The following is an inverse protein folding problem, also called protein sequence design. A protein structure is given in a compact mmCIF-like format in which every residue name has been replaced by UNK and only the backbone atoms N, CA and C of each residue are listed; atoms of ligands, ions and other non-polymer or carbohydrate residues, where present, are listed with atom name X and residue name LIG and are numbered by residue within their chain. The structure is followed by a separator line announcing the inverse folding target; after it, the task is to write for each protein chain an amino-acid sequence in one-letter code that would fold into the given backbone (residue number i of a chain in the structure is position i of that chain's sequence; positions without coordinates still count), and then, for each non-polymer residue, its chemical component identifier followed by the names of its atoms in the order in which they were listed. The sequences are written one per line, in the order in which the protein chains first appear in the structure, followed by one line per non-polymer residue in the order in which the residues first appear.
data_IF_468003803631
#
_entry.id   IF_468003803631
#
_cell.length_a   1.000
_cell.length_b   1.000
_cell.length_c   1.000
_cell.angle_alpha   90.00
_cell.angle_beta   90.00
_cell.angle_gamma   90.00
#
_symmetry.space_group_name_H-M   'P 1'
#
loop_
_entity.id
_entity.type
_entity.pdbx_description
1 polymer ?
#
# COMPACT_ATOMS: atom_id res chain seq x y z
N UNK A 1 -15.38 9.65 -17.94
CA UNK A 1 -14.26 10.21 -18.52
C UNK A 1 -13.37 10.82 -17.64
N UNK A 2 -12.04 11.70 -18.04
CA UNK A 2 -11.33 11.89 -17.34
C UNK A 2 -11.60 13.45 -16.78
N UNK A 3 -12.74 14.08 -18.17
CA UNK A 3 -13.15 15.50 -17.47
C UNK A 3 -13.98 15.08 -16.39
N UNK A 4 -14.06 14.16 -16.03
CA UNK A 4 -15.48 13.64 -14.77
C UNK A 4 -14.65 13.60 -13.14
N UNK A 5 -13.17 13.61 -13.20
CA UNK A 5 -12.31 13.82 -11.99
C UNK A 5 -11.91 14.77 -12.18
N UNK A 6 -11.75 15.28 -11.06
CA UNK A 6 -10.83 16.60 -10.50
C UNK A 6 -10.28 16.71 -8.99
N UNK A 7 -8.65 16.31 -8.89
CA UNK A 7 -7.93 15.89 -7.69
C UNK A 7 -6.81 16.61 -7.87
N UNK A 8 -6.58 17.41 -6.85
CA UNK A 8 -5.55 18.56 -6.44
C UNK A 8 -4.97 18.95 -5.56
N UNK A 9 -4.49 20.00 -5.05
CA UNK A 9 -4.18 20.63 -3.72
C UNK A 9 -5.03 22.18 -4.52
N UNK A 10 -6.21 22.37 -3.67
CA UNK A 10 -6.81 23.47 -4.21
C UNK A 10 -6.04 24.74 -3.76
N UNK A 11 -5.83 24.71 -2.42
CA UNK A 11 -5.15 26.51 -1.86
C UNK A 11 -4.45 26.00 -1.00
N UNK A 12 -3.50 27.00 -0.18
CA UNK A 12 -2.68 27.09 0.86
C UNK A 12 -3.52 28.64 1.40
N UNK A 13 -4.14 27.70 2.89
CA UNK A 13 -4.72 28.38 4.01
C UNK A 13 -3.69 28.55 5.47
N UNK A 14 -2.80 29.83 5.31
CA UNK A 14 -2.13 29.82 6.17
C UNK A 14 -2.48 29.34 8.20
N UNK A 15 -3.55 29.53 8.65
CA UNK A 15 -4.26 29.75 9.92
C UNK A 15 -4.39 27.69 9.74
N UNK A 16 -4.30 27.16 8.74
CA UNK A 16 -4.45 25.67 8.99
C UNK A 16 -3.84 25.16 9.75
N UNK A 17 -2.03 25.39 9.67
CA UNK A 17 -1.50 25.27 9.88
C UNK A 17 -1.09 23.63 9.34
N UNK A 18 -0.58 22.61 9.88
CA UNK A 18 -0.46 21.25 10.00
C UNK A 18 -1.88 20.70 9.36
N UNK A 19 -3.18 20.92 9.55
CA UNK A 19 -4.50 20.64 9.30
C UNK A 19 -4.66 20.59 8.03
N UNK A 20 -5.36 19.37 7.15
CA UNK A 20 -5.54 19.28 6.06
C UNK A 20 -6.60 19.54 5.94
N UNK A 21 -7.73 20.08 5.16
CA UNK A 21 -8.80 19.98 4.71
C UNK A 21 -9.00 19.55 3.55
N UNK A 22 -10.29 17.95 3.32
CA UNK A 22 -10.72 17.84 1.61
C UNK A 22 -11.86 17.65 1.82
N UNK A 23 -12.57 18.60 0.83
CA UNK A 23 -13.89 18.45 0.09
C UNK A 23 -13.61 17.56 -0.88
N UNK A 24 -14.71 16.86 -0.51
CA UNK A 24 -15.10 15.60 -1.80
C UNK A 24 -16.85 15.24 -2.21
N UNK A 25 -17.10 15.25 -3.51
CA UNK A 25 -18.41 14.81 -3.69
C UNK A 25 -18.01 13.98 -4.93
N UNK A 26 -18.75 13.24 -4.52
CA UNK A 26 -19.16 11.86 -5.50
C UNK A 26 -20.67 11.89 -6.06
N UNK A 27 -20.70 11.86 -7.02
CA UNK A 27 -21.86 11.56 -8.04
C UNK A 27 -22.13 10.57 -8.97
N UNK A 28 -23.23 9.64 -8.28
CA UNK A 28 -23.39 8.49 -9.20
C UNK A 28 -24.80 8.45 -9.57
N UNK A 29 -25.12 7.03 -10.03
CA UNK A 29 -26.16 5.64 -9.88
C UNK A 29 -26.78 4.83 -9.51
N UNK A 30 -27.91 4.66 -8.51
CA UNK A 30 -27.86 3.45 -8.09
C UNK A 30 -29.28 2.42 -8.94
N UNK A 31 -29.08 1.22 -8.24
CA UNK A 31 -30.37 0.58 -9.39
C UNK A 31 -31.70 1.24 -10.14
N UNK A 32 -31.87 0.85 -11.12
CA UNK A 32 -33.09 1.60 -11.68
C UNK A 32 -32.94 3.39 -11.93
N UNK A 33 -31.17 3.38 -12.50
CA UNK A 33 -30.75 4.73 -13.16
C UNK A 33 -31.21 6.19 -12.07
N UNK A 34 -31.43 5.69 -10.95
CA UNK A 34 -31.48 6.91 -10.04
C UNK A 34 -30.33 7.51 -9.38
N UNK A 35 -30.56 9.12 -9.48
CA UNK A 35 -29.24 9.73 -9.18
C UNK A 35 -28.70 9.39 -7.50
N UNK A 36 -27.55 9.22 -7.50
CA UNK A 36 -27.25 9.11 -5.93
C UNK A 36 -26.03 10.41 -5.54
N UNK A 37 -25.48 11.48 -4.46
CA UNK A 37 -24.70 12.01 -4.30
C UNK A 37 -24.42 11.72 -3.16
N UNK A 38 -23.12 11.96 -2.61
CA UNK A 38 -21.87 12.53 -1.29
C UNK A 38 -21.34 13.03 -1.57
N UNK A 39 -21.80 13.91 -0.33
CA UNK A 39 -20.08 14.99 0.06
C UNK A 39 -20.00 14.61 1.59
N UNK A 40 -18.93 15.12 1.57
CA UNK A 40 -18.02 14.99 2.57
C UNK A 40 -17.03 16.17 2.74
N UNK A 41 -16.65 16.38 3.87
CA UNK A 41 -15.54 17.34 4.74
C UNK A 41 -14.33 16.30 5.35
N UNK A 42 -13.38 16.22 5.14
CA UNK A 42 -12.23 15.67 5.73
C UNK A 42 -10.91 16.05 6.43
N UNK A 43 -11.55 16.31 7.98
CA UNK A 43 -10.28 16.63 8.11
C UNK A 43 -9.23 16.19 9.30
N UNK A 44 -7.62 16.34 8.79
CA UNK A 44 -6.93 14.97 9.60
C UNK A 44 -5.76 16.54 9.77
N UNK A 45 -4.83 16.23 10.55
CA UNK A 45 -3.21 16.62 11.21
C UNK A 45 -2.42 16.00 10.17
N UNK A 46 -2.00 16.63 9.29
CA UNK A 46 -1.02 15.72 7.95
C UNK A 46 -0.04 15.06 8.40
N UNK A 47 0.71 15.62 9.15
CA UNK A 47 2.14 15.15 9.62
C UNK A 47 1.89 13.69 10.94
N UNK A 48 1.12 14.19 11.52
CA UNK A 48 1.07 12.82 12.48
C UNK A 48 0.23 11.79 11.58
N UNK A 49 -0.53 11.88 11.06
CA UNK A 49 -1.08 11.18 9.92
C UNK A 49 -0.20 10.04 9.26
N UNK A 50 1.03 10.27 9.30
CA UNK A 50 2.01 9.47 8.60
C UNK A 50 3.07 9.03 9.72
N UNK A 51 2.78 9.34 10.96
CA UNK A 51 3.83 9.70 11.74
C UNK A 51 3.79 7.97 12.62
N UNK A 52 2.96 7.41 12.56
CA UNK A 52 2.91 5.85 13.04
C UNK A 52 3.19 4.95 11.90
N UNK A 53 3.30 5.14 10.50
CA UNK A 53 3.26 4.13 9.88
C UNK A 53 4.79 4.86 9.52
N UNK A 54 5.43 6.01 9.83
CA UNK A 54 6.83 6.07 9.57
C UNK A 54 7.57 5.59 10.72
N UNK A 55 7.27 5.54 12.13
CA UNK A 55 7.62 4.57 13.41
C UNK A 55 7.80 2.77 12.81
N UNK A 56 6.51 2.44 12.07
CA UNK A 56 6.68 0.96 11.83
C UNK A 56 7.72 0.56 10.74
N UNK A 57 7.33 1.75 9.81
CA UNK A 57 8.96 1.43 8.41
C UNK A 57 10.08 1.20 9.54
N UNK A 58 10.88 2.03 9.70
CA UNK A 58 12.00 2.27 10.56
C UNK A 58 12.18 1.08 11.10
N UNK A 59 11.24 0.74 12.30
CA UNK A 59 11.16 -0.97 12.45
C UNK A 59 11.66 -1.95 12.12
N UNK A 60 11.07 -2.42 10.79
CA UNK A 60 11.31 -3.11 9.78
C UNK A 60 12.52 -2.80 9.58
N UNK A 61 13.07 -1.48 8.74
CA UNK A 61 14.71 -1.46 8.30
C UNK A 61 15.78 -2.02 9.25
N UNK A 62 14.96 -1.58 10.28
CA UNK A 62 16.19 -2.30 11.85
C UNK A 62 15.82 -3.87 11.87
N UNK A 63 14.87 -4.41 11.66
CA UNK A 63 14.64 -6.24 11.89
C UNK A 63 15.74 -6.79 10.57
N UNK A 64 15.86 -5.72 9.42
CA UNK A 64 16.56 -6.10 8.00
C UNK A 64 17.65 -5.99 8.57
N UNK A 65 18.25 -5.03 9.19
CA UNK A 65 19.64 -4.52 9.57
C UNK A 65 20.16 -6.08 10.17
N UNK A 66 19.07 -6.04 11.46
CA UNK A 66 19.83 -6.96 12.20
C UNK A 66 19.71 -8.28 11.82
N UNK A 67 19.24 -8.79 10.80
CA UNK A 67 18.74 -9.91 9.52
C UNK A 67 20.24 -9.81 8.58
N UNK A 68 20.57 -8.71 8.75
CA UNK A 68 21.82 -8.59 7.30
C UNK A 68 21.36 -8.40 6.05
N UNK A 69 19.62 -8.14 5.93
CA UNK A 69 18.85 -8.04 4.64
C UNK A 69 19.43 -6.97 4.09
N UNK A 70 19.48 -6.47 2.87
CA UNK A 70 19.80 -5.42 2.20
C UNK A 70 18.42 -5.36 1.25
N UNK A 71 18.72 -3.85 0.38
CA UNK A 71 17.54 -4.25 -0.84
C UNK A 71 16.18 -3.77 -0.05
N UNK A 72 15.44 -3.24 -0.97
CA UNK A 72 14.00 -3.08 -0.76
C UNK A 72 13.42 -4.20 -0.12
N UNK A 73 12.47 -3.75 0.51
CA UNK A 73 11.57 -4.33 1.55
C UNK A 73 10.48 -4.69 1.03
N UNK A 74 10.12 -5.61 -0.13
CA UNK A 74 8.85 -5.58 -1.34
C UNK A 74 7.33 -5.72 -0.18
N UNK A 75 7.21 -6.42 0.66
CA UNK A 75 6.42 -6.79 1.68
C UNK A 75 6.52 -5.24 2.86
N UNK A 76 6.61 -4.77 3.74
CA UNK A 76 6.93 -3.68 4.46
C UNK A 76 6.66 -2.39 3.25
N UNK A 77 7.63 -2.46 2.53
CA UNK A 77 7.24 -1.18 1.30
C UNK A 77 6.39 -1.28 0.90
N UNK A 78 5.49 -2.39 0.28
CA UNK A 78 4.06 -2.29 -0.07
C UNK A 78 2.88 -1.92 0.99
N UNK A 79 3.21 -1.92 1.80
CA UNK A 79 2.03 -1.63 3.23
C UNK A 79 1.99 -0.47 3.41
N UNK A 80 3.62 0.17 3.62
CA UNK A 80 3.88 1.71 4.28
C UNK A 80 3.97 2.34 3.33
N UNK A 81 4.08 2.61 1.78
CA UNK A 81 4.29 3.63 0.51
C UNK A 81 3.57 3.26 -0.39
N UNK A 82 2.73 4.68 -0.74
CA UNK A 82 2.43 4.86 -2.06
C UNK A 82 2.89 4.32 -3.44
N UNK A 83 3.77 4.16 -3.34
CA UNK A 83 4.99 4.12 -4.49
C UNK A 83 5.84 3.28 -4.70
N UNK A 84 5.36 1.73 -4.07
CA UNK A 84 6.45 0.57 -3.43
C UNK A 84 7.00 -0.33 -5.23
N UNK A 85 7.91 -0.54 -4.83
CA UNK A 85 8.51 -2.12 -6.36
C UNK A 85 7.96 -2.30 -6.95
N UNK A 86 6.33 -3.49 -5.76
CA UNK A 86 5.87 -3.89 -6.36
C UNK A 86 4.48 -3.73 -5.56
N UNK A 87 3.67 -3.47 -6.26
CA UNK A 87 2.33 -3.35 -5.52
C UNK A 87 1.52 -4.47 -5.48
N UNK A 88 1.05 -4.89 -4.31
CA UNK A 88 -0.20 -5.56 -3.48
C UNK A 88 -1.55 -5.20 -2.86
N UNK A 89 -1.93 -5.81 -3.19
CA UNK A 89 -3.60 -5.18 -2.43
C UNK A 89 -3.13 -5.37 -0.66
N UNK A 90 -4.15 -4.00 -0.36
CA UNK A 90 -3.49 -3.52 1.09
C UNK A 90 -3.67 -4.82 2.02
N UNK A 91 -4.47 -5.45 2.18
CA UNK A 91 -4.84 -6.94 2.38
C UNK A 91 -3.18 -7.67 3.04
N UNK A 92 -3.08 -8.09 1.40
CA UNK A 92 -1.73 -9.30 1.23
C UNK A 92 -0.77 -8.47 1.61
N UNK A 93 -0.42 -6.82 1.32
CA UNK A 93 0.63 -6.31 1.76
C UNK A 93 1.14 -6.14 3.26
N UNK A 94 -0.26 -6.35 4.00
CA UNK A 94 -0.48 -6.36 6.03
C UNK A 94 0.05 -7.88 6.10
N UNK A 95 -0.47 -8.63 5.40
CA UNK A 95 0.23 -9.87 5.50
C UNK A 95 1.38 -10.27 5.27
N UNK A 96 1.96 -10.31 4.30
CA UNK A 96 3.41 -10.17 3.82
C UNK A 96 4.38 -9.13 5.57
N UNK A 97 3.86 -8.57 5.62
CA UNK A 97 4.54 -7.29 7.20
C UNK A 97 4.40 -7.93 8.35
N UNK A 98 3.34 -8.95 8.48
CA UNK A 98 3.19 -10.03 9.88
C UNK A 98 4.51 -10.93 9.59
N UNK A 99 4.33 -11.45 8.79
CA UNK A 99 5.25 -12.70 8.00
C UNK A 99 6.82 -12.24 8.12
N UNK A 100 6.99 -10.77 7.88
CA UNK A 100 8.28 -10.40 7.87
C UNK A 100 8.47 -10.34 9.71
N UNK A 101 7.77 -9.85 9.96
CA UNK A 101 7.91 -9.08 11.28
C UNK A 101 8.61 -10.92 12.17
N UNK A 102 7.35 -11.78 12.01
CA UNK A 102 7.27 -13.38 12.69
C UNK A 102 8.54 -14.06 12.23
N UNK A 103 9.14 -14.13 11.22
CA UNK A 103 10.24 -14.71 10.85
C UNK A 103 11.55 -14.38 11.06
N UNK A 104 11.90 -15.06 12.46
CA UNK A 104 13.31 -14.69 12.31
C UNK A 104 14.50 -14.90 11.80
N UNK A 105 14.36 -15.31 10.67
CA UNK A 105 14.97 -15.83 9.77
C UNK A 105 14.99 -15.37 8.18
N UNK A 106 13.26 -15.34 7.72
CA UNK A 106 13.27 -14.77 6.36
C UNK A 106 13.90 -14.24 5.57
N UNK A 107 14.37 -14.39 3.96
CA UNK A 107 14.52 -14.11 3.08
C UNK A 107 13.98 -12.50 3.12
N UNK A 108 14.13 -11.39 1.78
CA UNK A 108 14.08 -10.09 1.99
C UNK A 108 11.96 -9.94 1.84
N UNK A 109 11.71 -10.77 1.10
CA UNK A 109 10.39 -10.36 0.67
C UNK A 109 9.17 -11.55 1.30
N UNK A 110 9.76 -12.28 2.56
CA UNK A 110 8.48 -12.28 3.28
C UNK A 110 8.16 -14.10 2.67
N UNK A 111 8.36 -14.09 1.65
CA UNK A 111 8.38 -15.44 0.91
C UNK A 111 9.45 -16.24 1.77
N UNK A 112 8.88 -17.55 2.06
CA UNK A 112 10.22 -18.42 2.14
C UNK A 112 10.83 -19.01 0.96
N UNK A 113 11.52 -18.94 0.87
CA UNK A 113 12.50 -19.39 -0.33
C UNK A 113 12.17 -20.13 -1.12
N UNK A 114 11.11 -20.41 -2.41
CA UNK A 114 10.54 -21.83 -2.78
C UNK A 114 12.19 -22.04 -3.57
N UNK A 115 12.72 -23.41 -2.74
CA UNK A 115 13.56 -24.21 -3.83
C UNK A 115 12.92 -24.58 -4.88
N UNK A 116 13.37 -24.71 -5.72
CA UNK A 116 13.25 -25.01 -7.30
C UNK A 116 11.99 -25.98 -7.56
N UNK A 117 11.14 -25.04 -8.29
CA UNK A 117 10.13 -25.63 -8.63
C UNK A 117 10.24 -26.39 -9.90
N UNK A 118 10.58 -27.48 -9.80
CA UNK A 118 11.13 -28.44 -11.41
C UNK A 118 10.11 -28.43 -12.02
N UNK A 119 11.00 -28.36 -13.71
CA UNK A 119 9.54 -27.91 -14.71
C UNK A 119 9.38 -29.19 -15.08
N UNK A 120 7.85 -28.97 -14.77
CA UNK A 120 7.50 -30.56 -14.89
C UNK A 120 7.88 -30.83 -16.62
N UNK A 121 7.63 -31.86 -17.17
CA UNK A 121 8.23 -32.98 -17.82
C UNK A 121 7.50 -33.12 -19.31
N UNK A 122 7.56 -32.20 -20.58
CA UNK A 122 6.87 -31.73 -21.48
C UNK A 122 6.49 -33.28 -21.96
N UNK A 123 5.22 -34.06 -22.09
CA UNK A 123 4.79 -34.37 -22.56
C UNK A 123 4.95 -34.47 -23.84
N UNK A 124 5.15 -35.73 -24.92
CA UNK A 124 5.61 -35.82 -26.14
C UNK A 124 3.92 -36.41 -26.80
N UNK A 125 3.92 -35.46 -28.17
CA UNK A 125 2.60 -35.92 -28.64
C UNK A 125 3.02 -36.96 -29.06
N UNK A 126 1.92 -37.94 -28.49
CA UNK A 126 1.77 -39.15 -29.51
C UNK A 126 0.70 -38.75 -31.13
N UNK A 127 1.14 -39.52 -31.70
CA UNK A 127 0.46 -39.53 -33.51
C UNK A 127 -0.57 -40.25 -33.06
#
# INVERSE_FOLDING_TARGET
GADNVHIGPSDYVPWLNDRKWAYIRLEGRTFGDVPLNVELKLEVHDSPNSAGIVIDAVRCIKLALDRGIGGALEGPSSYFMKSPPVQYSDSEARSLVEEFIDAGKAGPNGRVRRTGRTKPATAAARR
#
